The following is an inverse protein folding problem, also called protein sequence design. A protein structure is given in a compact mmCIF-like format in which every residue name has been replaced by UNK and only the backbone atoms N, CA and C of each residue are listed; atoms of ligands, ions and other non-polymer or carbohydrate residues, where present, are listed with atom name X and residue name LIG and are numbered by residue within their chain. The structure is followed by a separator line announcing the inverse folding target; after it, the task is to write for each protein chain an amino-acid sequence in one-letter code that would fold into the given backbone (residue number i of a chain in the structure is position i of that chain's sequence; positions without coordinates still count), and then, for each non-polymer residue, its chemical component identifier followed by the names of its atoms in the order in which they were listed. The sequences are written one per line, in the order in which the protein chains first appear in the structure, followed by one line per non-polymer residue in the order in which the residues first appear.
data_IF_760664239361
#
_entry.id   IF_760664239361
#
_cell.length_a   1.000
_cell.length_b   1.000
_cell.length_c   1.000
_cell.angle_alpha   90.00
_cell.angle_beta   90.00
_cell.angle_gamma   90.00
#
_symmetry.space_group_name_H-M   'P 1'
#
loop_
_entity.id
_entity.type
_entity.pdbx_description
1 polymer ?
#
# COMPACT_ATOMS: atom_id res chain seq x y z
N UNK A 1 27.90 -11.70 3.28
CA UNK A 1 27.01 -10.97 4.05
C UNK A 1 26.37 -11.36 5.11
N UNK A 2 26.07 -11.01 5.48
CA UNK A 2 25.72 -11.67 7.41
C UNK A 2 24.17 -11.23 7.27
N UNK A 3 23.67 -12.00 7.72
CA UNK A 3 21.75 -11.82 7.57
C UNK A 3 21.60 -10.52 9.08
N UNK A 4 22.12 -10.43 9.55
CA UNK A 4 22.73 -8.68 10.38
C UNK A 4 22.63 -7.23 9.55
N UNK A 5 23.32 -7.60 8.60
CA UNK A 5 24.20 -6.53 7.42
C UNK A 5 22.79 -6.65 6.26
N UNK A 6 21.88 -7.56 6.00
CA UNK A 6 21.77 -7.57 4.85
C UNK A 6 20.29 -7.18 5.02
N UNK A 7 19.81 -7.34 6.12
CA UNK A 7 18.45 -7.53 6.36
C UNK A 7 18.02 -5.52 6.43
N UNK A 8 18.92 -4.87 7.03
CA UNK A 8 18.66 -3.30 7.55
C UNK A 8 19.39 -2.88 6.21
N UNK A 9 19.81 -2.97 5.23
CA UNK A 9 20.23 -2.65 3.54
C UNK A 9 18.76 -2.85 3.01
N UNK A 10 18.07 -4.05 2.72
CA UNK A 10 17.21 -5.05 2.10
C UNK A 10 15.70 -3.87 2.54
N UNK A 11 15.40 -3.25 3.95
CA UNK A 11 14.95 -2.93 4.14
C UNK A 11 14.08 -1.37 3.35
N UNK A 12 12.89 -1.03 3.20
CA UNK A 12 12.96 -0.06 2.24
C UNK A 12 13.46 0.33 0.69
N UNK A 13 14.43 -0.76 0.32
CA UNK A 13 15.58 -0.85 -0.75
C UNK A 13 14.73 -0.65 -2.36
N UNK A 14 12.90 -1.08 -2.48
CA UNK A 14 12.27 -0.84 -3.10
C UNK A 14 11.51 0.63 -2.79
N UNK A 15 11.50 1.39 -2.01
CA UNK A 15 11.30 2.82 -1.71
C UNK A 15 11.85 3.93 -1.74
N UNK A 16 11.39 5.02 -2.85
CA UNK A 16 11.75 6.59 -2.49
C UNK A 16 11.49 7.39 -1.30
N UNK A 17 12.15 6.74 -0.14
CA UNK A 17 12.50 7.42 1.22
C UNK A 17 12.94 8.62 1.29
N UNK A 18 13.04 9.25 2.54
CA UNK A 18 14.07 10.35 2.32
C UNK A 18 15.45 9.84 2.41
N UNK A 19 15.76 9.34 2.63
CA UNK A 19 17.75 8.30 2.46
C UNK A 19 17.70 7.87 0.85
N UNK A 20 16.71 7.84 0.18
CA UNK A 20 16.86 7.54 -1.11
C UNK A 20 16.16 9.19 -1.66
N UNK A 21 15.52 9.55 -1.32
CA UNK A 21 15.69 11.20 -1.68
C UNK A 21 17.42 11.91 -1.44
N UNK A 22 17.55 12.11 -0.30
CA UNK A 22 18.79 12.73 0.46
C UNK A 22 20.13 12.55 -1.14
N UNK A 23 19.66 11.30 -1.61
CA UNK A 23 21.20 10.46 -2.72
C UNK A 23 20.68 11.53 -3.79
N UNK A 24 19.72 11.28 -4.31
CA UNK A 24 19.14 11.76 -5.32
C UNK A 24 18.68 12.66 -6.07
N UNK A 25 17.81 13.41 -4.97
CA UNK A 25 17.39 14.76 -4.74
C UNK A 25 18.18 15.91 -4.66
N UNK A 26 18.51 17.05 -5.28
CA UNK A 26 19.26 18.02 -4.97
C UNK A 26 18.82 19.06 -3.42
N UNK A 27 19.85 19.65 -3.10
CA UNK A 27 19.24 19.82 -1.40
C UNK A 27 18.50 20.75 -1.60
N UNK A 28 18.12 22.29 -2.60
CA UNK A 28 16.97 23.18 -2.74
C UNK A 28 15.57 22.05 -2.36
N UNK A 29 15.77 21.39 -3.68
CA UNK A 29 14.48 21.13 -3.92
C UNK A 29 13.82 20.00 -2.43
N UNK A 30 14.54 19.49 -1.85
CA UNK A 30 14.67 18.43 -0.33
C UNK A 30 14.00 19.82 0.67
N UNK A 31 15.06 20.75 0.42
CA UNK A 31 14.59 21.81 1.39
C UNK A 31 12.88 22.42 1.10
N UNK A 32 12.79 22.63 -0.09
CA UNK A 32 11.55 23.17 -0.58
C UNK A 32 10.00 22.09 -0.02
N UNK A 33 10.85 20.67 -0.36
CA UNK A 33 9.76 19.98 -0.10
C UNK A 33 9.25 19.49 0.96
N UNK A 34 10.31 19.66 1.66
CA UNK A 34 10.27 19.50 3.46
C UNK A 34 9.25 20.69 3.64
N UNK A 35 9.78 22.29 3.41
CA UNK A 35 8.94 23.24 3.77
C UNK A 35 7.45 23.43 3.64
N UNK A 36 6.82 22.67 2.24
CA UNK A 36 5.86 22.82 2.03
C UNK A 36 5.30 21.43 2.42
N UNK A 37 5.62 19.89 3.09
CA UNK A 37 4.99 19.45 3.99
C UNK A 37 4.80 19.77 5.78
N UNK A 38 5.68 20.99 5.76
CA UNK A 38 4.97 21.67 7.29
C UNK A 38 4.06 22.75 7.29
N UNK A 39 4.33 23.48 6.05
CA UNK A 39 3.10 24.85 5.99
C UNK A 39 1.99 24.46 4.95
N UNK A 40 1.95 22.98 4.36
CA UNK A 40 0.61 22.87 3.96
C UNK A 40 0.58 23.46 2.23
N UNK A 41 1.48 24.17 1.76
CA UNK A 41 1.45 25.06 0.29
C UNK A 41 1.67 24.22 -0.64
N UNK A 42 1.35 24.53 -2.03
CA UNK A 42 1.45 23.61 -2.66
C UNK A 42 3.42 23.76 -3.08
N UNK A 43 3.80 22.40 -3.70
CA UNK A 43 5.08 22.22 -4.20
C UNK A 43 5.19 23.05 -6.07
N UNK A 44 6.50 23.88 -5.59
CA UNK A 44 6.46 24.93 -6.89
C UNK A 44 6.80 23.52 -7.83
N UNK A 45 6.77 23.81 -8.73
CA UNK A 45 6.40 22.90 -10.16
C UNK A 45 8.52 23.06 -10.40
N UNK A 46 9.17 23.67 -10.36
CA UNK A 46 10.72 23.31 -10.24
C UNK A 46 11.02 22.16 -9.86
N UNK A 47 10.49 22.67 -8.23
CA UNK A 47 10.87 21.25 -6.98
C UNK A 47 10.45 20.19 -7.41
N UNK A 48 8.92 19.63 -7.72
CA UNK A 48 8.46 18.90 -8.70
C UNK A 48 9.16 18.04 -9.94
N UNK A 49 9.98 19.25 -10.53
CA UNK A 49 10.29 18.50 -11.35
C UNK A 49 12.24 18.03 -11.38
N UNK A 50 12.74 19.20 -10.42
CA UNK A 50 13.92 18.20 -9.84
C UNK A 50 13.89 16.82 -9.41
N UNK A 51 12.30 16.59 -8.59
CA UNK A 51 11.98 15.50 -7.28
C UNK A 51 11.64 14.22 -8.70
N UNK A 52 10.80 14.70 -9.96
CA UNK A 52 10.39 13.92 -10.71
C UNK A 52 11.46 13.56 -11.48
N UNK A 53 13.00 13.71 -11.85
CA UNK A 53 13.84 13.35 -12.77
C UNK A 53 14.15 12.73 -11.72
N UNK A 54 14.98 12.98 -10.48
CA UNK A 54 15.41 12.13 -9.45
C UNK A 54 14.68 10.63 -9.30
N UNK A 55 13.31 10.68 -8.99
CA UNK A 55 12.56 9.50 -8.91
C UNK A 55 12.65 8.42 -9.70
N UNK A 56 12.67 9.09 -10.99
CA UNK A 56 12.96 8.48 -12.60
C UNK A 56 14.02 7.94 -13.07
N UNK A 57 15.19 9.14 -12.33
CA UNK A 57 16.53 8.16 -11.99
C UNK A 57 16.83 6.55 -11.52
N UNK A 58 15.95 7.10 -9.77
CA UNK A 58 16.43 5.80 -9.25
C UNK A 58 16.07 4.55 -9.73
N UNK A 59 13.89 4.98 -10.24
CA UNK A 59 13.45 4.30 -10.61
C UNK A 59 13.80 3.11 -12.07
N UNK A 60 14.88 3.70 -12.69
CA UNK A 60 15.11 3.32 -13.71
C UNK A 60 16.50 1.80 -13.37
N UNK A 61 17.46 2.99 -12.34
CA UNK A 61 18.58 1.60 -11.89
C UNK A 61 17.92 0.32 -11.17
N UNK A 62 16.78 0.51 -10.95
CA UNK A 62 15.67 -0.91 -10.35
C UNK A 62 15.40 -1.36 -11.07
N UNK A 63 15.44 -1.16 -12.49
CA UNK A 63 14.76 -1.62 -13.30
C UNK A 63 13.29 -1.36 -13.83
N UNK A 64 13.05 -0.31 -13.34
CA UNK A 64 11.47 0.31 -13.50
C UNK A 64 11.43 1.02 -15.02
N UNK A 65 10.53 0.37 -15.82
CA UNK A 65 10.57 1.22 -17.43
C UNK A 65 9.10 2.31 -17.78
N UNK A 66 8.40 1.78 -15.69
CA UNK A 66 7.05 2.47 -16.36
C UNK A 66 6.45 3.41 -14.91
N UNK A 67 5.76 4.60 -15.14
CA UNK A 67 5.22 4.72 -13.49
C UNK A 67 3.66 4.49 -13.65
N UNK A 68 2.69 4.92 -12.15
CA UNK A 68 1.74 5.13 -12.12
C UNK A 68 1.25 5.45 -11.30
N UNK A 69 0.16 6.73 -11.15
CA UNK A 69 -0.49 6.86 -10.11
C UNK A 69 -1.09 5.99 -9.30
N UNK A 70 -0.84 5.45 -8.37
CA UNK A 70 -1.40 4.32 -7.51
C UNK A 70 -2.07 4.81 -6.13
N UNK A 71 -2.93 4.43 -6.28
CA UNK A 71 -4.26 4.69 -5.67
C UNK A 71 -5.28 3.47 -5.06
N UNK A 72 -6.15 3.84 -3.85
CA UNK A 72 -7.37 3.16 -3.17
C UNK A 72 -8.18 3.77 -3.81
N UNK A 73 -8.99 2.59 -4.72
CA UNK A 73 -10.33 3.08 -5.63
C UNK A 73 -11.97 2.89 -4.47
N UNK A 74 -12.86 2.93 -4.95
CA UNK A 74 -13.72 2.86 -4.18
C UNK A 74 -14.70 1.31 -4.18
N UNK A 75 -13.88 1.04 -5.18
CA UNK A 75 -13.73 -0.84 -5.18
C UNK A 75 -12.81 -1.38 -5.09
N UNK A 76 -12.25 -2.45 -4.80
CA UNK A 76 -11.22 -3.49 -5.08
C UNK A 76 -10.24 -2.61 -3.87
N UNK A 77 -9.30 -3.30 -3.73
CA UNK A 77 -7.43 -2.83 -3.23
C UNK A 77 -7.11 -1.61 -3.91
N UNK A 78 -6.41 -1.70 -4.86
CA UNK A 78 -5.98 -0.83 -5.45
C UNK A 78 -6.14 -0.99 -6.76
N UNK A 79 -5.83 0.58 -7.56
CA UNK A 79 -6.21 1.04 -8.67
C UNK A 79 -4.81 1.58 -8.96
N UNK A 80 -4.50 1.10 -11.01
CA UNK A 80 -3.08 1.65 -11.44
C UNK A 80 -3.43 1.55 -12.81
N UNK A 81 -2.84 2.78 -13.76
CA UNK A 81 -2.84 2.86 -15.12
C UNK A 81 -1.02 3.34 -15.23
N UNK A 82 -0.32 2.07 -16.03
CA UNK A 82 0.72 2.32 -15.89
C UNK A 82 1.14 3.02 -17.33
N UNK A 83 1.78 4.09 -17.44
CA UNK A 83 3.11 5.16 -18.37
C UNK A 83 3.50 4.93 -18.27
N UNK A 84 4.31 4.65 -19.54
CA UNK A 84 5.89 4.29 -19.96
C UNK A 84 6.57 5.93 -19.81
N UNK A 85 8.12 6.15 -19.25
CA UNK A 85 8.69 6.87 -19.25
C UNK A 85 9.31 7.10 -20.72
N UNK A 86 9.07 6.58 -21.45
CA UNK A 86 9.78 6.61 -23.10
C UNK A 86 8.96 7.97 -23.53
N UNK A 87 9.71 8.81 -24.11
CA UNK A 87 8.94 10.39 -24.71
C UNK A 87 9.82 10.15 -26.42
N UNK A 88 9.20 10.64 -27.33
CA UNK A 88 9.90 10.69 -28.81
C UNK A 88 10.63 11.71 -28.63
N UNK A 89 12.11 11.80 -28.95
CA UNK A 89 12.64 12.40 -29.92
C UNK A 89 13.10 13.34 -30.74
N UNK A 90 12.06 12.63 -31.32
CA UNK A 90 12.78 12.70 -33.14
C UNK A 90 13.54 11.87 -33.89
N UNK A 91 13.04 12.09 -35.18
CA UNK A 91 14.32 11.13 -35.79
C UNK A 91 14.64 9.27 -35.82
N UNK A 92 13.01 8.56 -34.86
CA UNK A 92 13.68 7.56 -34.52
C UNK A 92 14.29 7.47 -33.67
N UNK A 93 14.16 8.36 -32.82
CA UNK A 93 15.16 8.49 -31.44
C UNK A 93 14.05 8.23 -29.95
N UNK A 94 14.03 7.67 -29.19
CA UNK A 94 13.59 7.79 -27.80
C UNK A 94 13.93 8.63 -26.84
N UNK A 95 13.58 9.12 -25.78
CA UNK A 95 14.31 9.44 -24.08
C UNK A 95 13.55 9.42 -23.11
N UNK A 96 13.76 8.67 -21.98
CA UNK A 96 12.98 8.42 -20.73
C UNK A 96 13.21 10.01 -20.02
N UNK A 97 11.93 10.28 -19.83
CA UNK A 97 11.34 11.56 -19.45
C UNK A 97 10.30 11.23 -18.06
N UNK A 98 10.23 12.05 -17.43
CA UNK A 98 9.31 12.34 -16.30
C UNK A 98 9.24 13.22 -15.79
N UNK A 99 7.90 14.69 -16.08
CA UNK A 99 8.33 15.70 -15.21
C UNK A 99 7.33 15.99 -13.93
N UNK A 100 7.52 17.06 -13.59
CA UNK A 100 6.77 17.12 -12.27
C UNK A 100 5.10 17.69 -12.39
N UNK A 101 5.16 17.63 -13.45
CA UNK A 101 3.45 17.57 -14.29
C UNK A 101 2.72 16.52 -13.92
N UNK A 102 3.54 15.61 -14.43
CA UNK A 102 3.14 14.16 -14.25
C UNK A 102 3.17 13.95 -13.65
N UNK A 103 3.90 14.11 -12.37
CA UNK A 103 4.45 13.62 -10.86
C UNK A 103 3.08 14.05 -10.10
N UNK A 104 3.04 15.42 -10.05
CA UNK A 104 1.91 16.00 -9.11
C UNK A 104 0.28 15.69 -9.67
N UNK A 105 0.50 15.57 -10.59
CA UNK A 105 -0.87 16.00 -10.85
C UNK A 105 -1.36 14.82 -12.79
N UNK A 106 -2.58 13.72 -12.78
CA UNK A 106 -2.53 13.28 -13.77
C UNK A 106 -4.18 13.46 -14.07
N UNK A 107 -4.81 13.05 -15.26
CA UNK A 107 -5.88 13.57 -15.31
C UNK A 107 -6.45 12.16 -16.17
N UNK A 108 -6.92 11.20 -15.05
CA UNK A 108 -7.25 9.84 -15.59
C UNK A 108 -8.53 9.81 -16.06
N UNK A 109 -9.07 9.22 -17.34
CA UNK A 109 -10.31 9.14 -17.78
C UNK A 109 -10.91 8.09 -16.48
N UNK A 110 -11.69 8.67 -15.86
CA UNK A 110 -12.16 7.93 -14.74
C UNK A 110 -13.66 6.71 -15.33
N UNK A 111 -13.93 7.16 -16.02
CA UNK A 111 -14.33 5.49 -16.74
C UNK A 111 -13.18 4.54 -17.27
N UNK A 112 -12.19 4.50 -16.83
CA UNK A 112 -11.31 3.38 -17.24
C UNK A 112 -10.87 3.17 -15.38
N UNK A 113 -11.08 3.81 -14.81
CA UNK A 113 -11.21 3.19 -13.16
C UNK A 113 -12.58 2.63 -11.98
N UNK A 114 -12.25 1.96 -11.09
CA UNK A 114 -12.98 1.30 -10.63
C UNK A 114 -13.82 2.18 -9.54
N UNK A 115 -14.62 3.23 -9.83
CA UNK A 115 -15.00 4.43 -8.93
C UNK A 115 -16.48 4.05 -8.42
N UNK A 116 -16.96 2.63 -7.93
CA UNK A 116 -17.75 2.28 -7.18
C UNK A 116 -19.46 2.29 -8.07
N UNK A 117 -19.34 2.69 -9.34
CA UNK A 117 -20.11 2.28 -10.45
C UNK A 117 -21.71 2.54 -10.65
N UNK A 118 -22.09 3.66 -9.58
CA UNK A 118 -23.12 4.47 -10.43
C UNK A 118 -23.34 5.31 -10.64
N UNK A 119 -22.03 6.23 -10.71
CA UNK A 119 -21.68 7.59 -10.93
C UNK A 119 -22.02 8.05 -12.55
N UNK A 120 -22.64 9.10 -13.13
CA UNK A 120 -22.75 9.06 -14.50
C UNK A 120 -20.90 9.66 -14.65
N UNK A 121 -20.91 9.05 -16.39
CA UNK A 121 -19.01 9.27 -16.70
C UNK A 121 -18.38 10.52 -16.25
N UNK A 122 -19.52 11.92 -16.74
CA UNK A 122 -19.45 13.32 -15.93
C UNK A 122 -18.46 13.82 -14.77
N UNK A 123 -19.52 12.87 -14.03
CA UNK A 123 -19.17 13.10 -12.33
C UNK A 123 -18.19 12.44 -11.57
N UNK A 124 -17.81 10.88 -12.34
CA UNK A 124 -16.56 10.07 -12.48
C UNK A 124 -15.08 11.02 -12.73
N UNK A 125 -15.31 11.91 -13.87
CA UNK A 125 -13.84 12.34 -14.06
C UNK A 125 -13.42 13.57 -12.90
N UNK A 126 -12.07 13.43 -12.98
CA UNK A 126 -11.39 13.69 -12.27
C UNK A 126 -9.64 14.03 -12.31
N UNK A 127 -9.23 14.19 -11.17
CA UNK A 127 -7.83 14.39 -11.20
C UNK A 127 -7.08 13.22 -10.15
N UNK A 128 -6.05 12.85 -10.47
CA UNK A 128 -5.39 12.15 -9.30
C UNK A 128 -4.57 12.96 -9.36
N UNK A 129 -3.67 13.76 -7.50
CA UNK A 129 -2.65 14.13 -7.03
C UNK A 129 -1.85 13.66 -6.38
N UNK A 130 -0.26 13.40 -6.44
CA UNK A 130 0.64 12.96 -5.80
C UNK A 130 0.38 13.39 -4.38
N UNK A 131 0.30 12.27 -3.12
CA UNK A 131 0.40 12.71 -1.98
C UNK A 131 1.90 12.28 -1.50
N UNK A 132 2.79 13.96 -1.09
CA UNK A 132 4.04 13.90 -0.89
C UNK A 132 4.02 13.57 0.52
N UNK A 133 3.30 13.02 1.21
CA UNK A 133 3.34 12.42 2.74
C UNK A 133 3.63 10.83 2.61
N UNK A 134 3.47 10.61 1.30
CA UNK A 134 3.72 9.38 1.09
C UNK A 134 4.58 8.87 -0.03
N UNK A 135 5.72 7.99 0.44
CA UNK A 135 6.74 7.35 -0.23
C UNK A 135 6.21 6.69 -1.54
N UNK A 136 6.88 7.05 -2.73
CA UNK A 136 7.03 5.94 -4.11
C UNK A 136 7.56 5.14 -3.91
N UNK A 137 6.74 4.19 -4.40
CA UNK A 137 7.73 2.33 -4.53
C UNK A 137 7.49 1.61 -5.80
N UNK A 138 8.47 0.82 -6.03
CA UNK A 138 8.69 0.28 -7.55
C UNK A 138 7.69 -1.08 -6.65
N UNK A 139 7.25 -1.93 -7.76
CA UNK A 139 6.33 -2.99 -8.08
C UNK A 139 5.81 -3.38 -9.10
N UNK A 140 6.22 -4.87 -9.11
CA UNK A 140 6.14 -5.31 -10.98
C UNK A 140 7.17 -4.09 -11.57
N UNK A 141 7.67 -3.99 -11.76
CA UNK A 141 8.94 -2.85 -12.84
C UNK A 141 8.35 -1.89 -13.26
N UNK A 142 7.16 -1.18 -12.33
CA UNK A 142 6.80 -0.13 -12.30
C UNK A 142 6.85 1.00 -11.10
N UNK A 143 7.36 2.18 -11.19
CA UNK A 143 7.32 2.94 -10.52
C UNK A 143 6.00 3.37 -9.99
N UNK A 144 5.42 3.02 -8.71
CA UNK A 144 4.24 3.28 -8.05
C UNK A 144 4.05 4.58 -6.92
N UNK A 145 3.38 5.74 -7.53
CA UNK A 145 3.12 7.27 -7.19
C UNK A 145 1.77 7.20 -6.46
N UNK A 146 1.59 7.28 -4.61
CA UNK A 146 0.91 7.19 -4.03
C UNK A 146 0.49 8.78 -4.31
N UNK A 147 -1.37 8.55 -4.44
CA UNK A 147 -2.10 9.54 -5.13
C UNK A 147 -3.62 9.49 -4.31
N UNK A 148 -4.16 10.25 -4.17
CA UNK A 148 -5.85 10.63 -4.05
C UNK A 148 -6.35 10.79 -5.56
N UNK A 149 -7.68 10.69 -5.44
CA UNK A 149 -8.75 10.55 -7.05
C UNK A 149 -9.94 11.69 -6.45
N UNK A 150 -9.89 12.78 -6.79
CA UNK A 150 -11.13 13.70 -6.87
C UNK A 150 -11.21 13.82 -8.28
N UNK A 151 -12.88 14.20 -7.98
CA UNK A 151 -13.59 14.85 -8.68
C UNK A 151 -13.39 16.51 -9.03
N UNK A 152 -13.82 17.18 -10.18
CA UNK A 152 -13.52 18.07 -10.49
C UNK A 152 -13.72 18.88 -9.55
N UNK A 153 -15.27 19.12 -8.52
CA UNK A 153 -15.58 19.57 -7.71
C UNK A 153 -15.36 19.36 -6.44
N UNK A 154 -14.11 18.39 -6.42
CA UNK A 154 -13.72 18.17 -4.86
C UNK A 154 -14.29 17.01 -4.17
N UNK A 155 -15.21 16.05 -4.60
CA UNK A 155 -15.30 14.93 -4.41
C UNK A 155 -14.56 14.26 -4.22
N UNK A 156 -14.49 13.38 -3.01
CA UNK A 156 -13.89 11.90 -2.71
C UNK A 156 -14.37 11.13 -4.32
N UNK A 157 -13.57 10.66 -4.96
CA UNK A 157 -13.52 8.89 -6.11
C UNK A 157 -12.26 7.68 -5.20
N UNK A 158 -11.67 8.00 -4.34
CA UNK A 158 -11.03 7.16 -4.00
C UNK A 158 -11.45 7.03 -2.39
N UNK A 159 -10.30 6.45 -1.66
CA UNK A 159 -10.58 5.67 -0.21
C UNK A 159 -9.69 6.61 0.62
N UNK A 160 -8.64 6.96 -0.42
CA UNK A 160 -7.50 7.74 0.52
C UNK A 160 -7.92 9.46 1.41
N UNK A 161 -8.46 9.92 0.01
CA UNK A 161 -8.79 11.32 0.40
C UNK A 161 -10.01 11.59 1.60
N UNK A 162 -11.11 10.97 1.62
CA UNK A 162 -11.67 10.92 3.26
C UNK A 162 -10.55 10.72 4.04
N UNK A 163 -9.73 9.62 3.83
CA UNK A 163 -8.77 9.39 5.08
C UNK A 163 -8.07 10.89 5.65
N UNK A 164 -7.36 11.18 4.31
CA UNK A 164 -6.72 12.37 4.78
C UNK A 164 -7.69 13.57 5.55
N UNK A 165 -8.58 13.85 4.97
CA UNK A 165 -9.50 14.76 5.62
C UNK A 165 -10.01 14.48 7.15
N UNK A 166 -10.46 13.06 6.99
CA UNK A 166 -10.52 12.78 8.31
C UNK A 166 -9.31 12.54 9.83
N UNK A 167 -7.88 12.30 9.13
CA UNK A 167 -6.55 12.71 9.83
C UNK A 167 -7.02 14.55 10.28
N UNK A 168 -6.70 15.12 9.09
CA UNK A 168 -6.65 16.40 9.30
C UNK A 168 -7.94 17.35 10.25
N UNK A 169 -9.27 16.51 10.48
CA UNK A 169 -10.15 16.58 11.29
C UNK A 169 -9.37 16.49 12.71
N UNK A 170 -9.26 15.34 12.83
CA UNK A 170 -8.57 14.78 13.97
C UNK A 170 -7.48 15.75 14.55
N UNK A 171 -6.80 15.76 13.97
CA UNK A 171 -5.47 17.12 13.93
C UNK A 171 -5.99 18.53 14.59
N UNK A 172 -7.07 18.80 14.06
CA UNK A 172 -7.69 20.30 14.40
C UNK A 172 -8.30 20.49 15.71
N UNK A 173 -9.32 19.04 16.31
CA UNK A 173 -9.87 18.96 17.52
C UNK A 173 -9.44 18.68 18.48
N UNK A 174 -7.75 17.66 18.44
CA UNK A 174 -7.10 17.16 19.76
C UNK A 174 -6.12 18.42 19.67
N UNK A 175 -5.51 18.80 19.00
CA UNK A 175 -5.10 20.50 19.14
C UNK A 175 -5.10 21.45 20.03
N UNK A 176 -7.30 21.31 19.92
CA UNK A 176 -7.80 22.22 20.65
C UNK A 176 -8.18 21.78 21.83
N UNK A 177 -7.97 20.77 21.87
CA UNK A 177 -8.02 19.40 23.38
C UNK A 177 -7.13 19.89 24.10
N UNK A 178 -5.86 19.80 23.71
CA UNK A 178 -3.99 20.01 24.25
C UNK A 178 -4.08 21.36 24.59
N UNK A 179 -4.91 22.36 24.21
CA UNK A 179 -4.67 23.63 24.40
C UNK A 179 -5.01 24.02 25.69
N UNK A 180 -6.59 23.13 26.04
CA UNK A 180 -7.04 23.71 27.00
C UNK A 180 -6.02 22.62 28.35
N UNK A 181 -5.14 21.58 27.97
CA UNK A 181 -4.75 21.31 28.82
C UNK A 181 -3.28 22.17 29.75
N UNK A 182 -3.11 23.23 29.17
CA UNK A 182 -1.99 24.10 28.67
C UNK A 182 -0.86 23.42 27.79
N UNK A 183 -0.95 23.13 26.59
CA UNK A 183 -0.11 22.77 25.23
C UNK A 183 -0.04 23.24 24.71
N UNK A 184 -0.21 24.17 24.50
CA UNK A 184 0.28 25.56 23.53
C UNK A 184 1.05 25.46 22.52
N UNK A 185 2.39 24.71 22.70
CA UNK A 185 3.32 24.31 21.83
C UNK A 185 3.51 23.09 21.20
N UNK A 186 2.06 22.28 21.24
CA UNK A 186 1.42 21.46 20.36
C UNK A 186 1.09 22.00 18.86
N UNK A 187 1.46 21.80 18.09
CA UNK A 187 0.61 22.41 16.31
C UNK A 187 0.48 21.40 15.76
N UNK A 188 0.46 19.83 15.98
CA UNK A 188 -0.04 18.98 15.37
C UNK A 188 0.04 17.36 15.68
N UNK A 189 -1.18 16.55 15.48
CA UNK A 189 -1.51 15.59 16.22
C UNK A 189 -1.45 14.19 15.08
N UNK A 190 -0.56 13.34 14.84
CA UNK A 190 -0.74 12.83 14.00
C UNK A 190 -1.51 11.31 14.40
N UNK A 191 -2.18 10.65 14.12
CA UNK A 191 -3.12 9.44 14.34
C UNK A 191 -2.11 8.14 13.77
N UNK A 192 -1.76 7.49 14.80
CA UNK A 192 -1.03 6.28 14.27
C UNK A 192 -2.09 4.66 14.21
N UNK A 193 -1.77 4.08 13.48
CA UNK A 193 -2.79 2.66 13.06
C UNK A 193 -1.36 1.76 12.79
N UNK A 194 -1.48 0.19 13.53
CA UNK A 194 -1.07 -1.00 13.31
C UNK A 194 -2.12 -1.97 12.81
N UNK A 195 -2.37 -1.64 11.56
CA UNK A 195 -2.93 -2.78 11.41
C UNK A 195 -2.48 -4.37 10.98
N UNK A 196 -2.80 -5.25 11.88
CA UNK A 196 -2.71 -6.96 11.95
C UNK A 196 -3.59 -7.29 11.26
N UNK A 197 -3.51 -8.40 10.00
CA UNK A 197 -3.77 -8.94 9.05
C UNK A 197 -3.70 -10.61 9.53
N UNK A 198 -5.12 -10.64 10.03
CA UNK A 198 -5.54 -12.13 10.28
C UNK A 198 -6.05 -12.37 8.67
N UNK A 199 -5.17 -13.86 8.22
CA UNK A 199 -5.92 -14.73 6.66
C UNK A 199 -5.34 -15.79 6.91
N UNK A 200 -6.13 -16.77 5.81
CA UNK A 200 -6.15 -18.13 5.69
C UNK A 200 -5.16 -18.32 4.56
N UNK A 201 -4.09 -19.92 5.00
CA UNK A 201 -3.80 -20.22 3.79
C UNK A 201 -4.15 -21.56 3.41
N UNK A 202 -4.73 -21.51 2.26
CA UNK A 202 -5.31 -22.98 1.99
C UNK A 202 -4.51 -23.79 0.36
N UNK A 203 -4.51 -25.26 0.76
CA UNK A 203 -3.55 -25.64 -0.71
C UNK A 203 -4.44 -25.29 -2.12
N UNK A 204 -4.13 -25.05 -3.36
CA UNK A 204 -3.97 -24.23 -4.25
C UNK A 204 -4.54 -25.40 -4.94
N UNK A 205 -4.35 -26.30 -5.10
CA UNK A 205 -4.80 -27.51 -5.90
C UNK A 205 -6.42 -27.91 -5.37
N UNK A 206 -6.22 -27.95 -3.96
CA UNK A 206 -7.81 -27.53 -3.67
C UNK A 206 -8.10 -26.53 -4.08
N UNK A 207 -7.78 -25.46 -3.68
CA UNK A 207 -8.86 -24.01 -4.22
C UNK A 207 -9.79 -24.30 -5.43
N UNK A 208 -8.97 -24.54 -6.39
CA UNK A 208 -9.15 -24.93 -7.74
C UNK A 208 -10.47 -25.69 -7.88
N UNK A 209 -10.30 -26.72 -7.21
CA UNK A 209 -11.82 -27.96 -6.94
C UNK A 209 -12.52 -27.04 -5.98
N UNK A 210 -13.01 -26.25 -5.90
CA UNK A 210 -13.93 -25.21 -5.14
C UNK A 210 -14.44 -23.83 -5.46
N UNK A 211 -15.31 -23.72 -6.75
CA UNK A 211 -16.03 -23.07 -7.32
C UNK A 211 -16.42 -21.79 -6.32
N UNK A 212 -17.51 -21.87 -4.81
CA UNK A 212 -17.40 -21.37 -3.89
C UNK A 212 -16.39 -20.66 -3.71
N UNK A 213 -15.04 -20.87 -3.56
CA UNK A 213 -14.07 -20.46 -3.19
C UNK A 213 -13.21 -19.58 -3.43
N UNK A 214 -13.30 -20.25 -5.49
CA UNK A 214 -12.97 -18.99 -6.05
C UNK A 214 -13.76 -17.96 -6.69
N UNK A 215 -14.86 -17.83 -6.41
CA UNK A 215 -16.16 -16.92 -6.97
C UNK A 215 -16.47 -15.82 -5.94
N UNK A 216 -16.24 -16.95 -4.78
CA UNK A 216 -16.73 -15.58 -3.62
C UNK A 216 -15.56 -15.75 -2.19
N UNK A 217 -14.76 -16.37 -2.71
CA UNK A 217 -13.14 -15.99 -1.79
C UNK A 217 -13.75 -16.87 -0.27
N UNK A 218 -15.26 -17.52 0.19
CA UNK A 218 -15.42 -17.86 1.38
C UNK A 218 -16.07 -19.29 0.93
N UNK A 219 -16.51 -20.25 1.59
CA UNK A 219 -16.94 -21.88 1.64
C UNK A 219 -18.41 -21.27 1.92
N UNK A 220 -19.26 -21.79 1.05
CA UNK A 220 -20.68 -21.54 1.08
C UNK A 220 -21.33 -22.85 1.49
N UNK A 221 -20.49 -24.37 0.78
CA UNK A 221 -21.49 -25.19 1.12
C UNK A 221 -19.91 -26.72 1.36
N UNK A 222 -20.47 -28.13 2.11
CA UNK A 222 -19.30 -28.37 2.08
C UNK A 222 -19.73 -29.19 3.78
N UNK A 223 -19.25 -30.40 4.01
CA UNK A 223 -18.67 -30.45 5.74
C UNK A 223 -18.05 -29.70 6.55
N UNK A 224 -18.44 -29.47 7.51
CA UNK A 224 -17.38 -28.79 8.54
C UNK A 224 -16.48 -29.26 8.51
N UNK A 225 -15.12 -28.94 8.96
CA UNK A 225 -13.87 -29.87 9.03
C UNK A 225 -13.41 -30.39 10.67
N UNK A 226 -13.10 -31.47 10.58
CA UNK A 226 -13.41 -32.66 11.76
C UNK A 226 -12.60 -31.97 12.83
N UNK A 227 -12.01 -30.70 13.10
CA UNK A 227 -11.16 -30.22 14.01
C UNK A 227 -11.71 -28.56 13.64
N UNK A 228 -11.99 -27.92 15.13
CA UNK A 228 -12.25 -26.55 15.00
C UNK A 228 -11.26 -25.79 15.48
N UNK A 229 -11.65 -24.67 16.39
CA UNK A 229 -10.96 -24.19 17.67
C UNK A 229 -10.81 -24.69 19.14
N UNK A 230 -10.82 -25.78 19.19
CA UNK A 230 -11.21 -26.44 20.59
C UNK A 230 -9.17 -26.06 21.01
N UNK A 231 -9.57 -26.11 22.48
CA UNK A 231 -8.63 -25.82 23.34
C UNK A 231 -7.63 -24.91 22.74
N UNK A 232 -7.88 -24.25 21.46
CA UNK A 232 -7.00 -22.74 20.76
C UNK A 232 -5.56 -23.52 20.59
N UNK A 233 -5.48 -25.10 20.25
CA UNK A 233 -4.12 -25.82 20.32
C UNK A 233 -3.16 -25.06 19.08
N UNK A 234 -3.97 -24.20 17.88
CA UNK A 234 -4.01 -24.27 16.71
C UNK A 234 -2.98 -22.83 16.83
N UNK A 235 -3.34 -22.14 17.78
CA UNK A 235 -2.88 -20.53 18.31
C UNK A 235 -1.19 -20.67 18.56
N UNK A 236 -0.81 -21.79 19.29
CA UNK A 236 0.53 -21.67 19.71
C UNK A 236 1.67 -23.00 19.03
N UNK A 237 1.02 -23.61 18.11
CA UNK A 237 1.29 -24.58 17.23
C UNK A 237 2.74 -24.33 16.50
N UNK A 238 3.58 -24.96 15.86
CA UNK A 238 4.54 -24.62 15.34
C UNK A 238 4.16 -24.45 13.77
N UNK A 239 4.81 -23.75 13.12
CA UNK A 239 4.73 -23.35 11.60
C UNK A 239 5.26 -24.98 10.70
N UNK A 240 4.15 -25.24 9.84
CA UNK A 240 4.25 -26.65 8.67
C UNK A 240 5.56 -25.72 7.91
N UNK A 241 6.40 -26.47 7.52
CA UNK A 241 8.04 -26.37 6.40
C UNK A 241 6.88 -25.31 5.50
N UNK A 242 6.08 -25.89 4.60
CA UNK A 242 5.82 -24.91 3.64
C UNK A 242 5.00 -23.18 3.79
N UNK A 243 4.45 -23.77 5.29
CA UNK A 243 3.41 -22.19 5.30
C UNK A 243 5.11 -21.45 6.25
N UNK A 244 5.86 -21.51 6.55
CA UNK A 244 7.21 -21.39 7.28
C UNK A 244 7.57 -20.73 5.88
N UNK A 245 8.30 -20.83 4.88
CA UNK A 245 8.88 -20.76 3.48
C UNK A 245 7.94 -19.58 3.24
N UNK A 246 6.77 -19.99 2.99
CA UNK A 246 6.09 -18.79 3.06
C UNK A 246 5.61 -17.25 3.62
N UNK A 247 5.74 -17.44 4.93
CA UNK A 247 6.05 -16.51 5.95
C UNK A 247 7.50 -15.50 5.95
N UNK A 248 8.93 -16.66 5.74
CA UNK A 248 9.49 -16.22 5.31
C UNK A 248 9.93 -14.74 4.07
N UNK A 249 9.82 -15.85 3.04
CA UNK A 249 9.46 -14.81 1.51
C UNK A 249 8.56 -13.47 1.70
N UNK A 250 7.59 -13.71 2.63
CA UNK A 250 6.68 -12.42 2.40
C UNK A 250 7.49 -11.42 3.55
N UNK A 251 7.99 -11.61 4.54
CA UNK A 251 8.32 -11.14 5.75
C UNK A 251 9.74 -9.93 5.09
N UNK A 252 10.50 -10.95 3.28
CA UNK A 252 11.69 -10.18 2.76
C UNK A 252 11.01 -9.26 2.02
N UNK A 253 9.91 -9.74 1.05
CA UNK A 253 9.16 -8.98 -0.30
C UNK A 253 8.43 -7.53 0.60
N UNK A 254 7.93 -7.83 1.67
CA UNK A 254 6.91 -6.38 2.61
C UNK A 254 8.53 -5.32 3.11
N UNK A 255 9.77 -6.05 3.54
CA UNK A 255 10.83 -5.46 4.27
C UNK A 255 11.14 -4.65 2.80
N UNK A 256 11.15 -5.06 2.22
CA UNK A 256 11.93 -4.81 0.39
C UNK A 256 10.84 -3.17 0.18
N UNK A 257 9.41 -3.30 0.47
CA UNK A 257 8.40 -2.26 0.65
C UNK A 257 8.69 -1.44 2.09
N UNK A 258 9.16 -0.94 2.58
CA UNK A 258 9.56 -0.56 3.41
C UNK A 258 8.00 -0.83 4.74
N UNK A 259 7.35 -2.18 4.51
CA UNK A 259 6.94 -2.28 5.92
C UNK A 259 7.59 -3.15 6.53
N UNK A 260 7.43 -2.57 8.03
CA UNK A 260 7.89 -3.06 9.01
C UNK A 260 7.10 -4.62 9.52
N UNK A 261 7.20 -5.17 8.84
CA UNK A 261 6.77 -6.46 9.49
C UNK A 261 7.02 -6.87 10.55
N UNK A 262 6.57 -7.32 11.77
CA UNK A 262 7.70 -7.87 13.08
C UNK A 262 7.03 -8.86 13.51
N UNK A 263 5.90 -9.18 13.19
CA UNK A 263 5.82 -10.04 13.99
C UNK A 263 4.73 -10.82 13.18
N UNK A 264 4.60 -12.47 13.62
CA UNK A 264 4.07 -13.57 13.04
C UNK A 264 3.37 -14.82 13.52
N UNK A 265 2.35 -15.41 13.27
CA UNK A 265 1.91 -16.52 14.27
C UNK A 265 0.51 -16.82 13.75
N UNK A 266 0.55 -18.72 13.98
CA UNK A 266 -0.61 -18.70 13.62
C UNK A 266 -1.87 -18.19 15.04
N UNK A 267 -2.97 -18.35 14.21
CA UNK A 267 -4.32 -17.70 14.70
C UNK A 267 -4.91 -18.86 14.87
N UNK A 268 -6.29 -18.99 15.63
CA UNK A 268 -6.81 -19.71 16.26
C UNK A 268 -7.57 -21.09 15.64
N UNK A 269 -8.10 -20.31 14.53
CA UNK A 269 -8.62 -21.70 13.16
C UNK A 269 -7.55 -21.78 13.01
N UNK A 270 -7.90 -23.39 12.25
CA UNK A 270 -7.13 -24.23 11.47
C UNK A 270 -6.78 -23.38 10.27
N UNK A 271 -5.53 -23.27 10.02
CA UNK A 271 -4.72 -22.85 8.71
C UNK A 271 -5.08 -21.44 8.33
N UNK A 272 -5.27 -20.79 9.76
CA UNK A 272 -4.98 -18.86 10.09
C UNK A 272 -3.85 -18.74 10.32
N UNK A 273 -3.56 -17.66 10.12
CA UNK A 273 -2.08 -17.16 10.32
C UNK A 273 -2.37 -15.50 10.31
N UNK A 274 -1.50 -14.84 11.16
CA UNK A 274 -1.67 -13.38 11.45
C UNK A 274 -0.39 -12.88 11.16
N UNK A 275 0.24 -11.31 10.34
CA UNK A 275 0.76 -10.72 10.23
C UNK A 275 0.89 -9.16 11.03
N UNK A 276 1.48 -8.67 11.68
CA UNK A 276 1.51 -7.74 12.63
C UNK A 276 2.43 -6.59 12.20
N UNK A 277 2.52 -5.88 11.65
CA UNK A 277 3.65 -4.55 11.75
C UNK A 277 3.33 -3.98 13.05
N UNK A 278 4.57 -3.11 12.68
CA UNK A 278 4.68 -2.07 14.12
C UNK A 278 3.90 -0.55 13.07
N UNK A 279 3.47 -0.16 14.56
CA UNK A 279 2.37 0.90 13.97
C UNK A 279 3.05 2.19 12.98
N UNK A 280 2.52 2.87 12.02
CA UNK A 280 3.05 4.30 11.53
C UNK A 280 1.38 5.42 11.52
N UNK A 281 2.02 6.22 10.96
CA UNK A 281 0.99 7.00 10.89
C UNK A 281 -0.63 6.41 9.75
N UNK A 282 -1.35 6.87 10.20
CA UNK A 282 -2.63 6.03 9.72
C UNK A 282 -2.44 6.08 7.72
N UNK A 283 -1.74 7.21 7.46
CA UNK A 283 -1.83 7.58 5.73
C UNK A 283 -1.08 6.31 5.60
N UNK A 284 0.27 6.36 5.73
CA UNK A 284 1.36 5.16 5.75
C UNK A 284 0.78 3.93 5.84
N UNK A 285 0.34 3.61 7.22
CA UNK A 285 0.12 2.39 7.29
C UNK A 285 -1.21 1.66 6.38
N UNK A 286 -2.64 2.66 6.12
CA UNK A 286 -2.92 2.51 5.18
C UNK A 286 -2.84 2.12 3.71
N UNK A 287 -1.41 2.63 3.32
CA UNK A 287 -1.02 2.28 1.80
C UNK A 287 -0.24 1.04 2.41
N UNK A 288 0.24 0.76 3.27
CA UNK A 288 0.98 -0.67 3.48
C UNK A 288 0.24 -1.71 3.76
N UNK A 289 -1.06 -1.42 4.51
CA UNK A 289 -1.86 -2.68 4.62
C UNK A 289 -2.40 -3.12 3.00
N UNK A 290 -2.78 -2.14 2.21
CA UNK A 290 -3.29 -2.59 0.57
C UNK A 290 -1.44 -3.23 0.11
N UNK A 291 -0.90 -3.16 0.12
CA UNK A 291 0.49 -3.28 -0.61
C UNK A 291 0.66 -4.97 0.19
N UNK A 292 0.51 -5.13 1.52
CA UNK A 292 0.41 -6.53 2.07
C UNK A 292 -0.43 -7.42 2.02
N UNK A 293 -1.28 -6.95 1.74
CA UNK A 293 -2.63 -7.56 1.05
C UNK A 293 -2.24 -7.96 -0.27
N UNK A 294 -1.95 -7.58 -1.22
CA UNK A 294 -1.26 -7.97 -2.52
C UNK A 294 -0.25 -8.73 -2.31
N UNK A 295 0.81 -8.55 -2.10
CA UNK A 295 1.72 -9.30 -1.46
C UNK A 295 1.67 -10.68 -1.16
N UNK A 296 0.88 -10.93 0.05
CA UNK A 296 0.40 -12.38 0.58
C UNK A 296 -0.12 -13.22 -0.74
N UNK A 297 -1.09 -12.35 -1.17
CA UNK A 297 -1.70 -13.44 -2.28
C UNK A 297 0.03 -13.71 -3.44
N UNK A 298 0.43 -13.21 -3.82
CA UNK A 298 1.41 -13.67 -5.08
C UNK A 298 2.60 -14.41 -4.45
N UNK A 299 2.65 -14.18 -3.21
CA UNK A 299 3.62 -15.35 -2.47
C UNK A 299 3.03 -16.36 -1.96
N UNK A 300 1.79 -16.57 -1.81
CA UNK A 300 1.21 -16.95 -1.56
C UNK A 300 1.38 -18.52 -2.54
N UNK A 301 0.86 -18.29 -4.19
CA UNK A 301 0.97 -18.64 -5.09
C UNK A 301 1.72 -19.53 -5.59
N UNK A 302 3.46 -18.73 -5.03
CA UNK A 302 4.91 -19.25 -5.48
C UNK A 302 4.76 -19.94 -4.67
N UNK A 303 4.09 -20.21 -3.32
CA UNK A 303 4.55 -21.81 -2.74
C UNK A 303 3.36 -23.01 -2.73
N UNK A 304 2.12 -22.61 -3.44
CA UNK A 304 1.24 -23.83 -4.19
C UNK A 304 0.54 -23.58 -3.28
N UNK A 305 0.22 -22.10 -2.61
CA UNK A 305 -0.70 -21.88 -1.30
C UNK A 305 -1.76 -20.83 -1.76
N UNK A 306 -2.99 -20.51 -1.76
CA UNK A 306 -3.89 -19.26 -1.35
C UNK A 306 -3.96 -18.73 -0.48
N UNK A 307 -3.95 -17.56 -0.35
CA UNK A 307 -4.14 -16.27 0.79
C UNK A 307 -5.59 -16.01 0.60
N UNK A 308 -6.09 -16.30 1.56
CA UNK A 308 -7.69 -16.04 2.06
C UNK A 308 -7.62 -14.74 2.61
N UNK A 309 -8.54 -13.76 2.48
CA UNK A 309 -8.56 -12.05 2.76
C UNK A 309 -9.94 -11.99 2.76
N UNK A 310 -11.08 -12.53 2.47
CA UNK A 310 -12.61 -12.94 2.92
C UNK A 310 -12.59 -12.76 4.21
N UNK A 311 -13.61 -11.95 5.03
CA UNK A 311 -13.76 -11.61 6.10
C UNK A 311 -14.50 -12.85 7.01
N UNK A 312 -14.96 -13.63 6.57
CA UNK A 312 -15.31 -14.93 6.96
C UNK A 312 -15.56 -16.22 5.71
N UNK A 313 -13.85 -16.48 5.52
CA UNK A 313 -14.06 -17.19 4.48
C UNK A 313 -14.30 -18.78 5.00
N UNK A 314 -14.83 -18.94 6.15
CA UNK A 314 -15.32 -20.40 6.91
C UNK A 314 -16.45 -20.35 8.00
N UNK A 315 -17.18 -20.49 7.80
CA UNK A 315 -18.41 -20.56 8.86
C UNK A 315 -18.33 -21.41 10.04
N UNK A 316 -18.54 -20.83 11.56
CA UNK A 316 -17.91 -21.11 12.65
C UNK A 316 -16.79 -21.34 13.09
N UNK A 317 -15.77 -20.67 12.52
CA UNK A 317 -15.11 -20.37 13.14
C UNK A 317 -14.20 -18.78 13.00
N UNK A 318 -12.81 -18.16 13.44
CA UNK A 318 -12.64 -17.00 13.19
C UNK A 318 -12.48 -16.91 11.75
N UNK A 319 -12.55 -15.51 11.88
CA UNK A 319 -12.54 -14.92 10.38
C UNK A 319 -10.74 -14.21 9.90
N UNK A 320 -10.70 -13.39 8.49
CA UNK A 320 -9.54 -12.52 8.02
C UNK A 320 -9.85 -11.20 8.44
N UNK A 321 -9.26 -11.15 9.85
CA UNK A 321 -9.67 -10.13 10.55
C UNK A 321 -8.54 -8.64 10.05
N UNK A 322 -9.01 -7.76 11.13
CA UNK A 322 -7.87 -6.67 11.30
C UNK A 322 -7.99 -6.28 12.54
N UNK A 323 -6.40 -6.50 13.10
CA UNK A 323 -6.71 -5.80 14.45
C UNK A 323 -5.88 -4.85 14.96
#
# INVERSE_FOLDING_TARGET
MSEETRIPELFGSLVFNERAMEQYVPQSAMDIWRQCLKSGQPLPLSAANEIADAMKTWALERGATHFTHWFQPLSGVTAEKHDSFINNAGGGRVIMDFSGKELVCGEPDASSFPSGGLRATFEARGYSAWDPTAFAFIKDGSLCIPTVFCSYSGAALDKKTPLLRSMEAVNREAVRVLRLFGKDEVHKVTPQIGAEQEYFLIDRALFLKRMDLRLCGRALFGAKPPKGQELDDHYFGAFRPRVAAYMKELDEELWKLGVLSKTKHNEVAPAQHEIAPIYSDANTASDQNQLVMETMKKVAEKHGLVCLLHEKPFAGVNGSGKH
#
